data_IF_284268443444
#
_entry.id   IF_284268443444
#
_cell.length_a   1.000
_cell.length_b   1.000
_cell.length_c   1.000
_cell.angle_alpha   90.00
_cell.angle_beta   90.00
_cell.angle_gamma   90.00
#
_symmetry.space_group_name_H-M   'P 1'
#
loop_
_entity.id
_entity.type
_entity.pdbx_description
1 polymer ?
#
# COMPACT_ATOMS: atom_id res chain seq x y z
N UNK A 1 13.50 -10.73 4.72
CA UNK A 1 13.16 -11.38 2.66
C UNK A 1 13.72 -12.34 1.78
N UNK A 2 15.25 -12.83 2.31
CA UNK A 2 15.50 -13.55 1.59
C UNK A 2 16.72 -13.19 0.84
N UNK A 3 16.68 -11.58 0.68
CA UNK A 3 17.45 -10.85 -0.30
C UNK A 3 19.43 -10.86 0.14
N UNK A 4 19.83 -10.94 -1.30
CA UNK A 4 21.60 -11.48 -1.43
C UNK A 4 21.92 -10.28 -2.18
N UNK A 5 23.26 -10.33 -1.96
CA UNK A 5 24.31 -9.19 -2.53
C UNK A 5 24.01 -9.76 -4.17
N UNK A 6 23.62 -11.27 -4.51
CA UNK A 6 23.63 -11.36 -5.88
C UNK A 6 22.10 -11.31 -6.77
N UNK A 7 21.43 -9.86 -5.51
CA UNK A 7 20.08 -9.45 -6.61
C UNK A 7 20.74 -8.27 -6.68
N UNK A 8 19.21 -7.63 -8.05
CA UNK A 8 19.57 -6.52 -8.73
C UNK A 8 17.90 -5.53 -8.40
N UNK A 9 18.24 -4.86 -7.40
CA UNK A 9 17.08 -4.12 -6.60
C UNK A 9 16.85 -3.19 -7.90
N UNK A 10 15.79 -2.90 -8.61
CA UNK A 10 15.19 -1.78 -9.21
C UNK A 10 13.99 -0.47 -8.08
N UNK A 11 13.93 0.50 -8.40
CA UNK A 11 13.79 1.68 -8.01
C UNK A 11 12.70 2.25 -8.82
N UNK A 12 11.56 1.93 -9.66
CA UNK A 12 11.00 2.58 -10.72
C UNK A 12 10.34 3.41 -10.47
N UNK A 13 10.98 4.49 -9.40
CA UNK A 13 10.07 6.05 -9.25
C UNK A 13 11.43 7.09 -8.73
N UNK A 14 11.11 7.99 -8.70
CA UNK A 14 11.84 9.30 -8.30
C UNK A 14 11.95 9.62 -6.86
N UNK A 15 13.32 9.64 -6.62
CA UNK A 15 13.50 9.38 -5.08
C UNK A 15 12.57 10.92 -4.24
N UNK A 16 12.98 11.62 -4.56
CA UNK A 16 12.22 12.97 -3.86
C UNK A 16 12.76 13.02 -2.38
N UNK A 17 11.76 13.92 -1.38
CA UNK A 17 12.01 13.94 -0.42
C UNK A 17 11.82 12.79 0.64
N UNK A 18 11.20 11.50 0.51
CA UNK A 18 11.04 10.33 1.07
C UNK A 18 11.80 8.90 1.38
N UNK A 19 11.95 9.59 2.63
CA UNK A 19 13.56 8.99 3.70
C UNK A 19 13.55 7.63 3.22
N UNK A 20 12.44 7.05 3.46
CA UNK A 20 11.97 5.26 3.34
C UNK A 20 12.70 4.95 2.26
N UNK A 21 12.47 5.58 1.14
CA UNK A 21 13.03 4.75 -0.39
C UNK A 21 14.65 4.90 -0.54
N UNK A 22 15.26 5.90 -0.24
CA UNK A 22 16.20 6.17 0.20
C UNK A 22 17.23 5.09 1.39
N UNK A 23 16.46 5.21 2.26
CA UNK A 23 16.69 3.79 3.16
C UNK A 23 16.95 2.83 2.46
N UNK A 24 16.05 2.57 2.04
CA UNK A 24 15.64 1.13 1.18
C UNK A 24 16.80 0.82 -0.25
N UNK A 25 17.26 2.00 -0.73
CA UNK A 25 18.43 1.99 -1.63
C UNK A 25 19.58 1.87 -0.84
N UNK A 26 20.26 2.68 0.07
CA UNK A 26 21.30 2.55 1.26
C UNK A 26 21.59 1.37 0.96
N UNK A 27 20.66 0.45 1.81
CA UNK A 27 20.67 -0.75 2.58
C UNK A 27 21.35 -1.75 1.35
N UNK A 28 20.29 -1.53 -0.11
CA UNK A 28 20.71 -2.44 -0.86
C UNK A 28 21.87 -2.28 -1.63
N UNK A 29 22.77 -0.93 -1.48
CA UNK A 29 24.29 -0.97 -1.77
C UNK A 29 24.93 -1.48 -0.48
N UNK A 30 24.75 -1.24 0.81
CA UNK A 30 25.26 -1.86 1.77
C UNK A 30 25.44 -3.35 1.90
N UNK A 31 24.42 -3.95 1.47
CA UNK A 31 24.33 -4.91 1.43
C UNK A 31 24.98 -5.53 0.26
N UNK A 32 25.70 -5.01 -0.93
CA UNK A 32 26.41 -5.47 -1.86
C UNK A 32 25.30 -5.67 -3.34
N UNK A 33 24.43 -5.39 -3.28
CA UNK A 33 23.28 -5.56 -4.17
C UNK A 33 23.53 -4.79 -5.31
N UNK A 34 23.27 -5.24 -6.66
CA UNK A 34 23.23 -4.33 -7.69
C UNK A 34 21.81 -3.10 -7.85
N UNK A 35 22.10 -1.94 -7.64
CA UNK A 35 20.57 -0.79 -7.55
C UNK A 35 20.15 -0.71 -8.64
N UNK A 36 19.37 -0.33 -9.22
CA UNK A 36 18.94 0.18 -10.47
C UNK A 36 17.84 1.35 -10.24
N UNK A 37 17.99 2.87 -10.22
CA UNK A 37 17.17 4.28 -9.77
C UNK A 37 16.35 4.46 -11.31
N UNK A 38 15.21 4.21 -11.29
CA UNK A 38 14.42 4.62 -12.14
C UNK A 38 13.56 6.05 -12.18
N UNK A 39 14.62 7.12 -11.88
CA UNK A 39 13.81 8.07 -11.84
C UNK A 39 13.77 8.91 -13.33
N UNK A 40 12.76 9.79 -13.31
CA UNK A 40 12.59 10.93 -14.86
C UNK A 40 12.46 9.70 -15.69
N UNK A 41 12.40 8.26 -15.57
CA UNK A 41 11.92 7.49 -16.90
C UNK A 41 10.17 7.58 -17.08
N UNK A 42 9.80 7.75 -18.19
CA UNK A 42 8.03 6.86 -18.18
C UNK A 42 8.02 5.48 -17.49
N UNK A 43 6.44 4.91 -17.09
CA UNK A 43 6.83 4.05 -16.99
C UNK A 43 6.66 2.74 -17.80
N UNK A 44 6.51 3.14 -18.77
CA UNK A 44 6.66 2.32 -20.06
C UNK A 44 8.68 1.66 -20.06
N UNK A 45 9.28 3.39 -19.86
CA UNK A 45 10.85 2.93 -20.15
C UNK A 45 10.83 2.33 -19.03
N UNK A 46 10.73 2.39 -17.46
CA UNK A 46 10.97 1.54 -16.28
C UNK A 46 10.62 0.47 -16.40
N UNK A 47 9.37 -0.16 -16.83
CA UNK A 47 9.33 -1.42 -17.29
C UNK A 47 10.31 -2.66 -18.22
N UNK A 48 10.69 -1.86 -19.07
CA UNK A 48 11.46 -2.32 -20.42
C UNK A 48 13.13 -2.35 -19.61
N UNK A 49 13.29 -0.96 -18.84
CA UNK A 49 14.83 -1.05 -18.39
C UNK A 49 15.02 -1.91 -17.15
N UNK A 50 14.00 -2.27 -15.92
CA UNK A 50 14.09 -3.10 -15.11
C UNK A 50 13.99 -4.72 -15.88
N UNK A 51 13.52 -5.18 -16.94
CA UNK A 51 13.28 -6.91 -17.36
C UNK A 51 14.97 -6.86 -18.53
N UNK A 52 15.38 -5.88 -19.52
CA UNK A 52 16.77 -5.67 -19.73
C UNK A 52 17.65 -5.84 -18.45
N UNK A 53 17.77 -5.39 -17.58
CA UNK A 53 19.22 -5.56 -16.54
C UNK A 53 18.62 -6.59 -15.46
N UNK A 54 17.43 -7.41 -15.88
CA UNK A 54 17.12 -8.74 -15.28
C UNK A 54 16.98 -8.39 -13.87
N UNK A 55 16.23 -7.19 -13.66
CA UNK A 55 15.70 -6.96 -11.90
C UNK A 55 15.48 -8.07 -11.14
N UNK A 56 15.89 -8.54 -10.25
CA UNK A 56 15.18 -9.77 -9.05
C UNK A 56 14.07 -9.38 -8.25
N UNK A 57 14.87 -8.12 -8.00
CA UNK A 57 13.64 -7.40 -6.85
C UNK A 57 13.21 -6.19 -7.26
N UNK A 58 11.75 -5.67 -6.96
CA UNK A 58 11.17 -4.19 -6.91
C UNK A 58 10.78 -3.88 -6.04
N UNK A 59 11.19 -2.55 -5.17
CA UNK A 59 10.80 -1.64 -4.60
C UNK A 59 9.72 -0.99 -5.04
N UNK A 60 8.40 -0.85 -4.77
CA UNK A 60 7.46 0.00 -5.06
C UNK A 60 6.72 0.37 -4.29
N UNK A 61 5.60 1.38 -3.93
CA UNK A 61 4.41 1.66 -3.51
C UNK A 61 3.20 0.45 -4.24
N UNK A 62 2.12 -0.07 -3.40
CA UNK A 62 1.18 -1.05 -3.89
C UNK A 62 0.58 -0.48 -4.84
N UNK A 63 -0.19 0.55 -4.73
CA UNK A 63 -0.63 1.09 -5.75
C UNK A 63 0.11 1.28 -7.39
N UNK A 64 1.36 1.78 -7.15
CA UNK A 64 1.93 1.94 -8.08
C UNK A 64 2.77 0.33 -9.12
N UNK A 65 3.14 -0.91 -8.02
CA UNK A 65 3.11 -1.77 -8.49
C UNK A 65 2.05 -2.43 -9.49
N UNK A 66 0.57 -1.99 -8.99
CA UNK A 66 -0.16 -2.72 -9.61
C UNK A 66 -0.51 -2.06 -10.93
N UNK A 67 0.02 -0.39 -11.00
CA UNK A 67 -0.03 0.67 -11.93
C UNK A 67 1.12 -0.29 -13.54
N UNK A 68 2.02 -0.85 -12.55
CA UNK A 68 3.04 -1.66 -13.86
C UNK A 68 2.85 -2.72 -14.34
N UNK A 69 1.78 -3.62 -13.43
CA UNK A 69 1.08 -4.79 -13.94
C UNK A 69 0.08 -4.40 -15.25
N UNK A 70 -0.44 -3.24 -15.08
CA UNK A 70 -1.06 -2.74 -15.93
C UNK A 70 -0.73 -2.48 -17.45
N UNK A 71 0.33 -1.15 -17.03
CA UNK A 71 1.60 -0.73 -18.09
C UNK A 71 1.60 -1.75 -18.74
N UNK A 72 2.86 -3.24 -18.52
CA UNK A 72 3.03 -3.81 -18.72
C UNK A 72 2.01 -5.08 -20.10
N UNK A 73 0.83 -5.22 -18.98
CA UNK A 73 -0.15 -5.92 -20.14
C UNK A 73 -0.62 -5.04 -21.14
N UNK A 74 -0.60 -4.02 -21.38
CA UNK A 74 -0.70 -3.17 -22.17
C UNK A 74 0.08 -3.01 -23.15
N UNK A 75 1.48 -2.95 -22.82
CA UNK A 75 2.70 -2.82 -23.91
C UNK A 75 3.37 -4.71 -24.15
N UNK A 76 2.20 -5.39 -23.89
CA UNK A 76 2.73 -6.93 -23.95
C UNK A 76 4.02 -7.00 -23.42
N UNK A 77 4.55 -6.52 -22.15
CA UNK A 77 5.70 -6.82 -21.04
C UNK A 77 4.97 -8.32 -20.55
N UNK A 78 5.30 -9.69 -20.54
CA UNK A 78 5.48 -10.70 -19.77
C UNK A 78 5.57 -10.49 -18.09
N UNK A 79 5.39 -9.63 -17.52
CA UNK A 79 6.22 -9.32 -15.65
C UNK A 79 6.12 -10.99 -15.15
N UNK A 80 5.23 -12.03 -15.54
CA UNK A 80 5.62 -13.20 -14.60
C UNK A 80 6.76 -13.63 -14.85
N UNK A 81 7.18 -13.91 -16.46
CA UNK A 81 8.24 -14.60 -17.05
C UNK A 81 9.86 -13.70 -17.08
N UNK A 82 9.67 -12.47 -16.13
CA UNK A 82 10.58 -11.61 -15.82
C UNK A 82 11.78 -12.37 -14.95
N UNK A 83 12.84 -12.04 -14.69
CA UNK A 83 13.36 -11.89 -13.37
C UNK A 83 13.24 -11.89 -11.89
N UNK A 84 12.31 -10.86 -12.08
CA UNK A 84 11.12 -10.34 -10.82
C UNK A 84 11.04 -12.07 -10.01
N UNK A 85 11.43 -11.92 -8.76
CA UNK A 85 11.47 -12.81 -7.65
C UNK A 85 10.44 -12.61 -6.47
N UNK A 86 10.73 -11.05 -6.33
CA UNK A 86 10.08 -10.53 -4.83
C UNK A 86 9.85 -9.02 -5.35
N UNK A 87 8.59 -8.41 -4.69
CA UNK A 87 8.30 -7.02 -4.54
C UNK A 87 8.16 -6.62 -3.33
N UNK A 88 8.55 -5.77 -2.82
CA UNK A 88 8.78 -5.20 -1.82
C UNK A 88 7.80 -3.62 -1.97
N UNK A 89 6.68 -4.14 -1.60
CA UNK A 89 6.16 -2.83 -1.19
C UNK A 89 6.01 -1.57 0.41
N UNK A 90 5.80 -0.66 -0.15
CA UNK A 90 6.23 0.50 1.15
C UNK A 90 5.14 1.65 0.57
N UNK A 91 5.12 2.27 1.84
CA UNK A 91 4.20 3.86 1.61
C UNK A 91 2.91 4.31 1.75
N UNK A 92 1.96 3.11 1.80
CA UNK A 92 1.02 3.10 1.62
C UNK A 92 0.02 1.87 2.20
N UNK A 93 -0.97 1.68 3.01
CA UNK A 93 -1.62 0.08 2.86
C UNK A 93 -1.62 -0.71 1.74
N UNK A 94 -1.56 -2.26 1.87
CA UNK A 94 -1.60 -2.94 0.28
C UNK A 94 -0.73 -4.04 0.38
N UNK A 95 0.45 -4.53 0.91
CA UNK A 95 1.37 -5.50 1.06
C UNK A 95 0.43 -6.44 1.46
N UNK A 96 0.20 -5.93 2.85
CA UNK A 96 -0.77 -7.11 4.20
C UNK A 96 -1.89 -7.08 3.68
N UNK A 97 -2.24 -6.40 2.63
CA UNK A 97 -4.13 -6.57 2.37
C UNK A 97 -4.11 -8.10 1.39
N UNK A 98 -4.42 -9.15 2.04
CA UNK A 98 -4.79 -10.02 0.95
C UNK A 98 -5.83 -10.05 -0.47
N UNK A 99 -6.63 -9.15 -0.56
CA UNK A 99 -6.76 -9.04 -1.92
C UNK A 99 -5.63 -8.20 -3.01
N UNK A 100 -5.05 -7.49 -2.21
CA UNK A 100 -4.29 -6.60 -2.81
C UNK A 100 -2.72 -7.30 -2.77
N UNK A 101 -2.62 -7.71 -2.08
CA UNK A 101 -1.32 -8.97 -1.90
C UNK A 101 -2.01 -10.04 -3.73
N UNK A 102 -2.52 -10.31 -3.41
CA UNK A 102 -2.69 -11.64 -4.48
C UNK A 102 -2.74 -11.35 -5.99
N UNK A 103 -3.33 -10.10 -5.92
CA UNK A 103 -3.41 -9.05 -7.51
C UNK A 103 -1.89 -8.67 -7.77
N UNK A 104 -1.34 -8.30 -6.48
CA UNK A 104 0.46 -7.95 -7.32
C UNK A 104 1.04 -9.38 -7.30
N UNK A 105 0.63 -10.52 -6.19
CA UNK A 105 1.67 -11.55 -6.79
C UNK A 105 1.22 -12.30 -8.09
N UNK A 106 0.13 -12.33 -8.55
CA UNK A 106 -0.33 -12.79 -9.84
C UNK A 106 0.28 -11.99 -11.08
N UNK A 107 0.14 -10.18 -10.76
CA UNK A 107 0.91 -9.88 -11.70
C UNK A 107 2.04 -9.69 -12.12
N UNK A 108 3.16 -9.99 -10.79
CA UNK A 108 4.70 -9.95 -11.24
C UNK A 108 5.02 -11.64 -11.09
N UNK A 109 3.83 -12.15 -10.69
CA UNK A 109 4.38 -13.71 -10.51
C UNK A 109 5.92 -14.25 -9.60
N UNK A 110 5.53 -13.15 -9.12
CA UNK A 110 7.03 -12.81 -7.53
C UNK A 110 5.82 -12.76 -6.07
N UNK A 111 6.72 -13.44 -5.54
CA UNK A 111 6.83 -12.78 -3.72
C UNK A 111 6.23 -11.18 -3.48
N UNK A 112 5.34 -10.98 -2.79
CA UNK A 112 5.22 -9.48 -2.20
C UNK A 112 5.64 -9.52 -1.18
N UNK A 113 6.52 -8.55 -0.50
CA UNK A 113 6.50 -8.02 0.98
C UNK A 113 6.66 -6.75 1.27
N UNK A 114 5.71 -6.83 2.21
CA UNK A 114 5.24 -5.46 3.03
C UNK A 114 6.25 -5.02 4.21
N UNK A 115 6.49 -4.12 3.93
CA UNK A 115 7.32 -2.59 4.93
C UNK A 115 6.73 -1.78 5.16
N UNK A 116 7.20 -1.29 6.10
CA UNK A 116 6.49 0.12 6.84
C UNK A 116 7.54 0.61 7.75
N UNK A 117 7.20 1.99 7.30
CA UNK A 117 8.34 3.09 7.83
C UNK A 117 7.62 4.53 7.36
N UNK A 118 8.22 5.58 8.36
CA UNK A 118 7.79 7.17 8.30
C UNK A 118 9.16 7.72 7.78
N UNK A 119 8.91 8.86 7.07
CA UNK A 119 10.07 9.63 7.29
C UNK A 119 10.60 10.04 8.18
N UNK A 120 9.67 10.60 9.42
CA UNK A 120 10.11 10.83 11.01
C UNK A 120 10.84 9.79 11.08
N UNK A 121 10.54 8.53 11.37
CA UNK A 121 11.27 7.69 12.25
C UNK A 121 12.24 6.60 11.52
N UNK A 122 12.11 6.43 10.14
CA UNK A 122 12.30 5.84 9.32
C UNK A 122 11.78 3.95 9.02
N UNK A 123 12.68 3.32 9.04
CA UNK A 123 12.22 1.94 8.76
C UNK A 123 11.95 1.21 10.16
N UNK A 124 10.52 0.89 10.20
CA UNK A 124 10.27 0.54 11.83
C UNK A 124 9.58 -0.74 11.72
N UNK A 125 8.90 -1.99 10.53
CA UNK A 125 8.80 -2.95 10.39
C UNK A 125 8.60 -3.35 8.93
N UNK A 126 9.34 -4.57 9.07
CA UNK A 126 9.51 -5.59 7.94
C UNK A 126 8.54 -6.92 7.82
N UNK A 127 8.11 -7.03 6.97
CA UNK A 127 7.54 -8.54 6.45
C UNK A 127 8.75 -9.80 6.43
N UNK A 128 8.73 -11.08 7.31
CA UNK A 128 9.96 -11.96 6.93
C UNK A 128 9.28 -12.92 6.23
N UNK A 129 10.20 -13.89 4.91
CA UNK A 129 9.45 -15.01 4.67
C UNK A 129 8.48 -16.03 5.65
N UNK A 130 8.84 -16.04 6.90
CA UNK A 130 8.03 -16.47 7.65
C UNK A 130 6.55 -16.19 8.40
N UNK A 131 6.74 -14.99 7.92
CA UNK A 131 5.48 -13.88 8.63
C UNK A 131 4.75 -13.39 7.32
N UNK A 132 4.09 -14.04 6.64
CA UNK A 132 3.31 -13.42 5.20
C UNK A 132 2.07 -12.70 5.90
N UNK A 133 1.79 -11.48 5.60
CA UNK A 133 0.84 -10.64 5.82
C UNK A 133 1.55 -9.93 7.32
N UNK A 134 2.16 -10.41 7.85
CA UNK A 134 2.56 -9.85 9.37
C UNK A 134 3.54 -8.86 9.08
N UNK A 135 4.27 -7.89 10.07
CA UNK A 135 5.20 -7.03 9.75
C UNK A 135 6.12 -7.03 11.07
N UNK A 136 6.94 -7.65 11.29
CA UNK A 136 8.00 -7.88 12.56
C UNK A 136 8.54 -6.09 13.17
N UNK A 137 8.26 -5.51 14.26
CA UNK A 137 8.89 -4.36 14.40
C UNK A 137 10.51 -4.84 14.54
N UNK A 138 11.11 -3.69 14.24
CA UNK A 138 13.02 -4.25 14.62
C UNK A 138 13.30 -3.55 15.86
N UNK A 139 12.56 -4.26 16.85
CA UNK A 139 13.28 -3.69 18.59
C UNK A 139 14.34 -3.57 19.11
N UNK A 140 14.97 -3.97 17.89
CA UNK A 140 16.59 -2.80 18.36
C UNK A 140 16.10 -1.91 17.74
N UNK A 141 15.87 -0.86 17.08
CA UNK A 141 16.05 0.15 16.87
C UNK A 141 14.32 1.06 17.20
N UNK A 142 13.71 0.09 17.36
CA UNK A 142 12.56 1.11 18.01
C UNK A 142 11.79 0.58 19.45
N UNK A 143 11.15 1.13 20.19
CA UNK A 143 9.87 0.79 21.67
C UNK A 143 8.91 0.69 20.70
N UNK A 144 7.40 0.33 20.22
CA UNK A 144 6.59 0.20 19.69
C UNK A 144 5.22 0.06 20.43
N UNK A 145 4.77 1.09 20.74
CA UNK A 145 2.87 0.66 21.60
C UNK A 145 1.64 1.25 20.80
N UNK A 146 1.15 0.41 20.95
CA UNK A 146 -0.61 0.32 20.88
C UNK A 146 -1.34 0.96 21.95
N UNK A 147 -1.74 2.29 21.33
CA UNK A 147 -2.68 3.50 22.05
C UNK A 147 -4.35 2.76 22.60
N UNK A 148 -4.71 2.93 23.18
CA UNK A 148 -6.06 2.87 23.35
C UNK A 148 -6.95 1.68 22.38
N UNK A 149 -6.16 -0.32 22.41
CA UNK A 149 -7.02 -0.35 21.59
C UNK A 149 -8.29 -0.94 21.46
N UNK A 150 -9.03 -0.72 20.77
CA UNK A 150 -10.58 -1.82 20.42
C UNK A 150 -10.65 -2.61 19.49
N UNK A 151 -11.17 -3.61 19.91
CA UNK A 151 -11.22 -4.94 19.36
C UNK A 151 -9.62 -5.36 18.87
N UNK A 152 -8.72 -4.94 19.69
CA UNK A 152 -6.84 -5.05 19.27
C UNK A 152 -6.94 -4.28 18.73
N UNK A 153 -6.89 -3.35 18.36
CA UNK A 153 -6.19 -2.17 16.71
C UNK A 153 -6.42 -0.90 17.35
N UNK A 154 -5.56 -0.19 17.10
CA UNK A 154 -5.19 1.55 18.20
C UNK A 154 -4.37 2.04 17.36
N UNK A 155 -3.92 3.24 17.52
CA UNK A 155 -2.66 3.85 17.16
C UNK A 155 -1.61 3.45 17.58
N UNK A 156 -0.38 3.35 16.39
CA UNK A 156 0.75 2.93 16.65
C UNK A 156 1.26 4.03 17.60
N UNK A 157 2.30 4.13 18.12
CA UNK A 157 3.36 5.11 18.89
C UNK A 157 4.73 4.68 18.71
N UNK A 158 5.72 5.34 18.44
CA UNK A 158 6.96 4.91 18.35
C UNK A 158 7.71 5.47 18.66
N UNK A 159 9.22 5.09 19.54
CA UNK A 159 9.64 5.79 20.18
C UNK A 159 11.11 5.11 19.58
N UNK A 160 12.18 5.85 18.76
CA UNK A 160 13.23 5.78 18.44
C UNK A 160 14.59 5.63 19.34
N UNK A 161 14.99 4.48 18.79
CA UNK A 161 16.38 4.27 20.01
C UNK A 161 17.70 4.48 19.70
N UNK A 162 17.94 4.99 18.08
CA UNK A 162 19.38 5.02 17.47
C UNK A 162 19.14 6.31 16.81
N UNK A 163 18.63 7.29 16.70
CA UNK A 163 18.79 8.63 16.24
C UNK A 163 18.88 9.88 16.75
N UNK A 164 20.24 10.23 17.10
CA UNK A 164 20.63 10.79 18.04
C UNK A 164 20.56 12.26 17.86
N UNK A 165 20.43 12.77 16.43
CA UNK A 165 19.85 14.11 16.06
C UNK A 165 18.94 14.15 15.75
N UNK A 166 18.12 13.28 16.15
CA UNK A 166 16.58 13.54 15.85
C UNK A 166 15.53 12.35 16.72
N UNK A 167 15.96 12.65 18.01
CA UNK A 167 15.28 11.39 18.67
C UNK A 167 13.95 11.89 18.64
N UNK A 168 13.10 10.75 18.71
CA UNK A 168 11.25 10.91 19.11
C UNK A 168 10.83 9.67 19.62
N UNK A 169 10.70 10.22 20.98
CA UNK A 169 10.24 9.69 22.02
C UNK A 169 8.45 9.63 21.80
N UNK A 170 8.05 8.60 21.82
CA UNK A 170 6.44 8.12 21.79
C UNK A 170 5.80 9.17 20.94
N UNK A 171 6.34 9.02 20.22
CA UNK A 171 5.97 9.56 18.20
C UNK A 171 4.40 9.05 18.07
N UNK A 172 3.42 9.76 18.13
CA UNK A 172 2.04 9.32 17.28
C UNK A 172 1.64 9.25 16.08
N UNK A 173 2.15 8.04 15.34
CA UNK A 173 2.48 7.87 13.89
C UNK A 173 0.80 8.21 13.03
N UNK A 174 -0.24 8.41 13.61
CA UNK A 174 -1.64 8.21 13.20
C UNK A 174 -2.23 6.68 12.73
N UNK A 175 -1.41 5.83 12.41
CA UNK A 175 -1.84 4.73 11.71
C UNK A 175 -2.05 3.45 12.28
N UNK A 176 -2.89 3.23 12.22
CA UNK A 176 -4.18 2.22 12.71
C UNK A 176 -3.57 0.74 12.78
N UNK A 177 -3.11 -0.37 13.55
CA UNK A 177 -2.13 -1.60 13.87
C UNK A 177 -2.93 -2.24 15.00
N UNK A 178 -3.00 -3.33 14.36
CA UNK A 178 -3.37 -5.05 15.20
C UNK A 178 -2.12 -5.44 15.42
N UNK A 179 -1.76 -5.40 17.07
CA UNK A 179 -0.38 -5.86 17.85
C UNK A 179 -0.48 -7.32 18.18
N UNK A 180 0.26 -7.97 18.26
CA UNK A 180 0.31 -9.36 18.54
C UNK A 180 1.60 -9.22 19.38
N UNK A 181 1.87 -9.81 20.36
CA UNK A 181 3.33 -10.37 20.71
C UNK A 181 3.51 -12.07 21.00
N UNK A 182 4.72 -11.98 19.98
CA UNK A 182 5.23 -13.51 19.55
C UNK A 182 6.36 -13.37 20.05
N UNK A 183 6.74 -15.06 20.22
CA UNK A 183 8.45 -14.96 20.55
C UNK A 183 9.13 -14.47 19.94
N UNK A 184 9.42 -14.31 18.92
CA UNK A 184 10.15 -13.54 17.56
C UNK A 184 10.30 -11.90 17.61
N UNK A 185 9.20 -11.62 18.65
CA UNK A 185 8.93 -10.03 18.80
C UNK A 185 7.34 -9.82 18.58
N UNK A 186 7.70 -7.88 18.17
CA UNK A 186 6.15 -7.82 18.28
C UNK A 186 5.85 -7.90 17.02
N UNK A 187 5.03 -8.22 16.42
CA UNK A 187 4.15 -8.52 14.98
C UNK A 187 3.32 -7.20 14.78
N UNK A 188 2.76 -6.56 13.95
CA UNK A 188 1.65 -6.12 13.22
C UNK A 188 0.85 -6.50 12.20
N UNK A 189 0.01 -7.42 12.58
CA UNK A 189 -0.92 -8.40 11.96
C UNK A 189 -1.83 -7.61 10.80
N UNK A 190 -1.86 -7.70 9.42
CA UNK A 190 -2.42 -7.01 8.55
C UNK A 190 -1.51 -5.82 8.24
N UNK A 191 -0.40 -5.93 8.92
CA UNK A 191 0.24 -4.05 8.64
C UNK A 191 -0.67 -2.86 8.75
N UNK A 192 -0.68 -2.05 8.33
CA UNK A 192 -1.40 -0.69 8.82
C UNK A 192 -2.21 -1.05 7.98
N UNK A 193 -3.90 -0.99 9.10
CA UNK A 193 -4.80 -1.16 8.60
C UNK A 193 -5.58 0.51 7.80
N UNK A 194 -4.78 1.00 8.61
CA UNK A 194 -5.75 2.34 7.69
C UNK A 194 -5.25 3.82 8.92
N UNK A 195 -5.34 4.96 8.99
CA UNK A 195 -4.79 6.21 9.41
C UNK A 195 -6.21 6.70 10.52
N UNK A 196 -5.60 7.17 11.60
CA UNK A 196 -7.02 6.86 12.43
C UNK A 196 -7.04 8.85 12.00
N UNK A 197 -7.04 9.85 11.12
CA UNK A 197 -7.50 10.87 10.40
C UNK A 197 -7.83 10.75 9.10
N UNK A 198 -7.51 9.95 8.43
CA UNK A 198 -8.13 9.47 7.55
C UNK A 198 -9.95 8.88 7.80
N UNK A 199 -10.32 8.43 8.97
CA UNK A 199 -11.46 7.75 9.14
C UNK A 199 -12.30 9.04 8.95
N UNK A 200 -13.80 8.17 8.31
CA UNK A 200 -14.99 8.91 8.24
C UNK A 200 -16.24 8.23 8.97
N UNK A 201 -16.68 9.71 9.50
CA UNK A 201 -17.82 9.32 9.79
C UNK A 201 -18.94 9.33 9.27
N UNK A 202 -19.82 8.26 9.13
CA UNK A 202 -21.09 7.87 8.04
C UNK A 202 -22.42 7.46 8.85
N UNK A 203 -23.44 8.25 9.55
CA UNK A 203 -24.26 7.52 10.08
C UNK A 203 -23.72 6.76 11.05
N UNK A 204 -22.92 6.76 12.14
CA UNK A 204 -22.28 6.78 13.38
C UNK A 204 -21.16 5.42 13.15
N UNK A 205 -21.03 4.69 11.68
CA UNK A 205 -20.21 4.08 11.52
C UNK A 205 -18.63 4.57 10.76
N UNK A 206 -17.71 4.08 11.83
CA UNK A 206 -16.08 4.76 11.67
C UNK A 206 -16.16 3.86 10.13
N UNK A 207 -15.54 4.55 9.21
CA UNK A 207 -15.30 3.92 7.52
C UNK A 207 -13.66 4.59 7.35
N UNK A 208 -12.99 3.48 7.24
CA UNK A 208 -11.68 3.57 6.97
C UNK A 208 -11.53 3.19 5.14
N UNK A 209 -10.60 4.36 4.29
CA UNK A 209 -10.46 4.03 3.19
C UNK A 209 -9.76 3.12 2.39
N UNK A 210 -9.16 2.71 3.43
CA UNK A 210 -8.41 0.87 3.11
C UNK A 210 -9.83 0.13 3.27
N UNK A 211 -10.49 -0.48 4.11
CA UNK A 211 -11.62 -1.05 4.15
C UNK A 211 -12.68 -1.43 2.88
N UNK A 212 -12.43 -0.05 2.31
CA UNK A 212 -13.47 0.20 0.96
C UNK A 212 -12.60 -0.11 -0.09
N UNK A 213 -11.15 -0.55 -0.15
CA UNK A 213 -10.17 -0.53 -1.01
C UNK A 213 -9.74 -1.67 -1.21
N UNK A 214 -9.83 -2.65 0.30
CA UNK A 214 -10.13 -4.02 0.38
C UNK A 214 -11.16 -4.65 -0.03
N UNK A 215 -12.28 -4.13 -0.50
CA UNK A 215 -13.19 -4.76 -0.79
C UNK A 215 -13.32 -4.80 -2.70
N UNK A 216 -12.94 -3.51 -2.68
CA UNK A 216 -12.85 -3.29 -4.44
C UNK A 216 -11.82 -3.98 -5.11
N UNK A 217 -10.72 -4.03 -4.90
CA UNK A 217 -9.94 -4.65 -4.99
C UNK A 217 -9.73 -6.31 -4.87
N UNK A 218 -11.34 -7.01 -4.20
CA UNK A 218 -11.75 -8.18 -4.76
C UNK A 218 -12.11 -8.35 -6.28
N UNK A 219 -12.63 -7.68 -6.73
CA UNK A 219 -13.18 -7.15 -8.55
C UNK A 219 -11.59 -7.68 -9.47
N UNK A 220 -11.60 -8.25 -10.18
CA UNK A 220 -10.02 -8.23 -10.95
C UNK A 220 -10.66 -7.28 -11.82
N UNK A 221 -12.04 -7.22 -12.31
CA UNK A 221 -12.37 -5.88 -13.71
C UNK A 221 -12.19 -4.79 -12.75
N UNK A 222 -12.31 -4.40 -11.75
CA UNK A 222 -12.01 -2.86 -11.10
C UNK A 222 -10.88 -2.46 -10.94
N UNK A 223 -10.62 -1.27 -11.49
CA UNK A 223 -9.27 -0.91 -12.00
C UNK A 223 -9.15 0.46 -11.01
N UNK A 224 -8.85 1.43 -11.32
CA UNK A 224 -8.68 2.84 -10.52
C UNK A 224 -10.31 3.19 -10.30
N UNK A 225 -9.84 3.64 -8.59
CA UNK A 225 -11.23 4.11 -8.09
C UNK A 225 -11.19 5.45 -7.54
N UNK A 226 -12.26 5.97 -6.99
CA UNK A 226 -12.04 7.11 -5.72
C UNK A 226 -13.05 7.22 -4.80
N UNK A 227 -13.24 7.09 -3.54
CA UNK A 227 -14.05 7.43 -2.74
C UNK A 227 -13.98 9.01 -2.24
N UNK A 228 -16.05 9.23 -2.70
CA UNK A 228 -16.18 10.57 -2.10
C UNK A 228 -16.60 10.35 -1.05
N UNK A 229 -16.43 11.70 0.10
CA UNK A 229 -17.23 12.19 1.06
C UNK A 229 -17.64 13.32 1.17
N UNK A 230 -19.14 13.30 0.84
CA UNK A 230 -19.84 14.84 0.83
C UNK A 230 -20.77 14.59 1.52
N UNK A 231 -19.91 16.48 2.84
CA UNK A 231 -20.67 16.91 3.63
C UNK A 231 -19.78 16.52 5.20
N UNK A 232 -19.54 16.98 6.11
CA UNK A 232 -19.31 16.97 7.45
C UNK A 232 -19.95 16.36 8.57
N UNK A 233 -19.27 15.77 9.27
CA UNK A 233 -19.52 14.84 10.48
C UNK A 233 -20.40 13.19 9.95
N UNK A 234 -21.72 13.56 10.92
CA UNK A 234 -22.74 12.24 10.73
C UNK A 234 -23.23 12.04 9.94
N UNK A 235 -23.56 13.41 9.22
CA UNK A 235 -24.73 13.60 7.62
C UNK A 235 -23.83 13.22 6.23
N UNK A 236 -22.41 13.06 7.08
CA UNK A 236 -21.73 12.64 5.15
C UNK A 236 -21.90 11.47 4.57
N UNK A 237 -22.24 11.77 3.30
CA UNK A 237 -22.43 10.66 2.38
C UNK A 237 -21.70 10.60 1.81
N UNK A 238 -21.50 9.02 1.48
CA UNK A 238 -20.14 8.34 0.58
C UNK A 238 -20.90 7.98 -0.51
N UNK A 239 -19.68 7.96 -1.69
CA UNK A 239 -20.04 7.64 -3.15
C UNK A 239 -18.86 7.90 -3.51
N UNK A 240 -18.33 5.97 -4.14
CA UNK A 240 -17.61 5.22 -5.23
C UNK A 240 -18.14 5.46 -6.82
N UNK A 241 -16.73 5.97 -6.98
CA UNK A 241 -16.46 5.87 -8.98
C UNK A 241 -15.61 4.98 -8.36
N UNK A 242 -15.25 4.13 -9.75
CA UNK A 242 -14.89 3.31 -10.50
C UNK A 242 -14.37 3.15 -11.85
N UNK A 243 -13.21 2.82 -12.70
CA UNK A 243 -12.98 2.89 -13.53
C UNK A 243 -13.40 1.51 -13.93
N UNK A 244 -14.13 0.43 -14.75
CA UNK A 244 -14.36 -0.70 -15.15
C UNK A 244 -13.02 -0.79 -16.21
N UNK A 245 -12.68 -1.86 -16.27
CA UNK A 245 -11.83 -2.83 -17.00
C UNK A 245 -12.59 -3.67 -18.10
N UNK A 246 -11.59 -4.25 -19.12
CA UNK A 246 -12.73 -4.68 -20.00
C UNK A 246 -13.22 -6.20 -19.79
N UNK A 247 -12.89 -6.96 -18.30
CA UNK A 247 -13.39 -7.83 -18.35
C UNK A 247 -14.76 -7.36 -17.21
N UNK A 248 -15.17 -6.27 -17.30
CA UNK A 248 -15.98 -5.76 -16.33
C UNK A 248 -17.61 -6.58 -16.87
N UNK A 249 -18.05 -7.61 -15.58
CA UNK A 249 -19.32 -7.62 -16.43
C UNK A 249 -20.41 -6.86 -16.24
N UNK A 250 -21.78 -6.68 -17.49
CA UNK A 250 -22.81 -5.58 -16.98
C UNK A 250 -23.55 -4.98 -16.19
N UNK A 251 -23.63 -5.87 -14.64
CA UNK A 251 -23.94 -5.48 -13.34
C UNK A 251 -22.42 -5.83 -12.70
N UNK A 252 -21.12 -5.71 -13.08
CA UNK A 252 -20.08 -5.24 -12.36
C UNK A 252 -20.29 -4.01 -10.85
N UNK A 253 -20.51 -3.15 -10.95
CA UNK A 253 -21.28 -1.71 -10.16
C UNK A 253 -21.81 -1.95 -9.44
N UNK A 254 -23.20 -2.96 -9.83
CA UNK A 254 -24.05 -3.43 -8.65
C UNK A 254 -23.69 -4.55 -7.69
N UNK A 255 -22.80 -5.66 -8.57
CA UNK A 255 -21.97 -6.70 -6.97
C UNK A 255 -20.67 -5.93 -6.48
N UNK A 256 -20.06 -5.06 -6.99
CA UNK A 256 -19.54 -4.41 -6.54
C UNK A 256 -20.25 -3.12 -5.07
N UNK A 257 -21.16 -2.72 -5.36
CA UNK A 257 -22.21 -1.74 -4.55
C UNK A 257 -22.54 -2.82 -3.47
N UNK A 258 -23.15 -4.26 -3.55
CA UNK A 258 -23.67 -5.13 -2.76
C UNK A 258 -22.37 -5.49 -2.02
N UNK A 259 -20.77 -5.76 -2.18
CA UNK A 259 -20.00 -6.07 -1.50
C UNK A 259 -19.46 -4.60 -0.72
N UNK A 260 -19.73 -3.52 -1.31
CA UNK A 260 -19.27 -2.52 -0.10
C UNK A 260 -20.47 -2.40 1.01
N UNK A 261 -21.92 -2.77 0.43
CA UNK A 261 -22.91 -2.49 1.49
C UNK A 261 -22.46 -3.29 2.82
N UNK A 262 -22.38 -4.98 2.27
CA UNK A 262 -22.50 -5.89 3.08
C UNK A 262 -20.77 -5.93 4.17
N UNK A 263 -20.14 -5.16 3.65
CA UNK A 263 -18.86 -4.84 4.54
C UNK A 263 -18.57 -4.05 5.08
N UNK A 264 -19.49 -2.64 4.85
CA UNK A 264 -19.65 -1.13 6.13
C UNK A 264 -21.70 -1.29 6.20
N UNK A 265 -22.41 -2.19 6.13
CA UNK A 265 -23.70 -2.42 6.84
C UNK A 265 -23.90 -1.34 6.52
N UNK A 266 -24.09 -0.50 5.40
CA UNK A 266 -24.76 0.98 4.94
C UNK A 266 -24.86 0.88 3.16
N UNK A 267 -25.45 1.45 2.42
CA UNK A 267 -25.59 1.70 1.13
C UNK A 267 -24.53 2.79 1.05
N UNK A 268 -23.56 2.70 -0.20
CA UNK A 268 -22.93 3.72 -0.64
C UNK A 268 -22.78 3.38 -2.17
N UNK A 269 -23.43 4.27 -2.87
CA UNK A 269 -23.76 4.39 -4.59
C UNK A 269 -22.14 4.38 -5.34
N UNK A 270 -22.64 2.85 -5.86
CA UNK A 270 -21.45 2.91 -7.13
C UNK A 270 -21.52 3.35 -8.63
N UNK A 271 -20.85 4.00 -9.26
CA UNK A 271 -21.17 4.47 -9.90
C UNK A 271 -19.63 4.05 -11.29
N UNK A 272 -20.26 3.24 -12.48
CA UNK A 272 -18.56 4.16 -12.98
C UNK A 272 -18.00 4.86 -14.06
N UNK A 273 -16.79 5.32 -14.12
CA UNK A 273 -16.40 6.29 -15.13
C UNK A 273 -15.76 5.89 -16.16
N UNK A 274 -15.33 6.83 -16.77
CA UNK A 274 -14.75 5.76 -18.51
C UNK A 274 -13.46 5.53 -18.13
N UNK A 275 -12.72 4.40 -17.95
CA UNK A 275 -10.95 3.89 -18.20
C UNK A 275 -10.07 5.61 -18.64
N UNK A 276 -9.13 5.84 -18.01
CA UNK A 276 -8.50 7.16 -17.82
C UNK A 276 -8.87 8.60 -16.92
N UNK A 277 -10.36 8.29 -16.48
CA UNK A 277 -11.19 9.51 -16.10
C UNK A 277 -10.51 9.89 -14.43
N UNK A 278 -9.59 8.79 -13.62
CA UNK A 278 -9.22 9.09 -12.45
C UNK A 278 -7.50 9.09 -12.45
N UNK A 279 -7.38 9.86 -11.59
CA UNK A 279 -5.84 10.40 -11.57
C UNK A 279 -4.77 8.91 -11.37
N UNK A 280 -3.50 8.59 -12.23
CA UNK A 280 -2.78 7.92 -11.56
C UNK A 280 -1.44 8.11 -10.72
N UNK A 281 -1.04 7.65 -9.46
CA UNK A 281 -0.48 8.23 -9.17
C UNK A 281 1.36 7.48 -9.36
N UNK A 282 2.12 7.58 -9.27
CA UNK A 282 3.84 7.12 -9.21
C UNK A 282 3.77 7.00 -8.41
N UNK A 283 3.45 7.66 -6.83
CA UNK A 283 3.67 6.89 -6.01
C UNK A 283 2.21 6.79 -4.69
N UNK A 284 1.85 7.43 -3.98
CA UNK A 284 0.98 6.88 -2.66
C UNK A 284 -0.09 7.26 -3.81
N UNK A 285 -1.48 6.21 -3.78
CA UNK A 285 -2.46 7.12 -3.63
C UNK A 285 -3.45 7.94 -3.47
N UNK A 286 -4.46 8.93 -3.88
CA UNK A 286 -4.90 9.97 -2.83
C UNK A 286 -6.65 9.83 -3.55
N UNK A 287 -7.00 8.47 -3.23
CA UNK A 287 -8.46 8.07 -3.54
C UNK A 287 -9.93 8.18 -2.46
N UNK A 288 -9.35 8.84 -1.50
CA UNK A 288 -10.52 9.98 -0.92
C UNK A 288 -10.42 11.19 -1.14
N UNK A 289 -11.38 11.63 -1.58
CA UNK A 289 -11.43 13.21 -1.84
C UNK A 289 -12.70 13.66 -0.67
N UNK A 290 -12.78 14.50 -0.19
CA UNK A 290 -13.45 15.46 0.64
C UNK A 290 -14.23 16.71 -0.02
N UNK A 291 -15.26 16.23 -0.18
CA UNK A 291 -16.05 17.67 -0.43
C UNK A 291 -16.68 18.57 0.58
N UNK A 292 -16.10 19.33 1.02
CA UNK A 292 -16.63 20.49 1.98
C UNK A 292 -17.42 21.36 1.11
N UNK A 293 -18.79 21.23 1.38
CA UNK A 293 -19.78 22.81 0.83
C UNK A 293 -19.52 23.59 1.73
N UNK A 294 -18.82 24.76 1.48
CA UNK A 294 -18.66 25.87 2.34
C UNK A 294 -20.05 26.28 2.36
N UNK A 295 -20.95 26.34 3.55
CA UNK A 295 -21.86 27.42 3.60
C UNK A 295 -22.03 28.43 3.38
#
# INVERSE_FOLDING_TARGET
>A
MGLTAADRVAFPFSFGPFVAFWTAFEAAVSCGMGVLPGGGMSTVARLRWLTDHAATVVFATPTYALHLCETAAAEGIDLPASAVRAVVVAGEPGGSIPATRGRLEAGWGARVFDHYGLTEVGPVANERLDTPGSLVVNEAAFIAEVLDPVDGVGELVVTNLGRDGCGLARYRTGDLVRAERRPDGLHLVGGVLGRADDMIHVRGNNVYPSTVEAIVRRFPWAGEFRLIADGIGPLTALRLEVEPGPAAPPDGCDQLAKAVRDGLLFRVPVTAVPPGTLPRNDLKSRRLVRIQNAK
#
